data_IF_299431141599
#
_entry.id   IF_299431141599
#
_cell.length_a   1.000
_cell.length_b   1.000
_cell.length_c   1.000
_cell.angle_alpha   90.00
_cell.angle_beta   90.00
_cell.angle_gamma   90.00
#
_symmetry.space_group_name_H-M   'P 1'
#
loop_
_entity.id
_entity.type
_entity.pdbx_description
1 polymer ?
#
# COMPACT_ATOMS: atom_id res chain seq x y z
N UNK A 1 -17.70 7.94 13.20
CA UNK A 1 -16.90 8.79 12.76
C UNK A 1 -16.45 9.90 12.09
N UNK A 2 -16.05 10.94 11.80
CA UNK A 2 -15.86 12.24 10.82
C UNK A 2 -14.54 12.50 10.66
N UNK A 3 -14.26 12.91 9.58
CA UNK A 3 -12.98 12.98 8.72
C UNK A 3 -11.73 13.55 9.74
N UNK A 4 -12.29 14.94 10.50
CA UNK A 4 -11.09 15.82 11.38
C UNK A 4 -10.51 14.48 12.75
N UNK A 5 -11.55 13.81 12.44
CA UNK A 5 -11.55 12.43 14.09
C UNK A 5 -10.21 11.74 13.43
N UNK A 6 -10.67 11.49 11.76
CA UNK A 6 -9.46 10.27 11.41
C UNK A 6 -8.29 11.09 11.42
N UNK A 7 -8.00 12.48 10.91
CA UNK A 7 -6.59 13.22 10.80
C UNK A 7 -6.22 13.37 12.21
N UNK A 8 -7.02 13.78 13.12
CA UNK A 8 -6.26 13.60 14.71
C UNK A 8 -5.51 12.55 14.98
N UNK A 9 -6.52 11.37 14.55
CA UNK A 9 -5.58 10.17 14.73
C UNK A 9 -4.56 9.83 14.49
N UNK A 10 -4.30 10.08 12.91
CA UNK A 10 -3.29 9.89 12.30
C UNK A 10 -2.56 10.67 12.97
N UNK A 11 -2.29 11.51 12.68
CA UNK A 11 -1.14 12.90 13.78
C UNK A 11 -0.62 12.24 14.79
N UNK A 12 -1.59 11.85 15.52
CA UNK A 12 -1.37 11.19 16.80
C UNK A 12 -0.31 9.80 16.69
N UNK A 13 -0.58 9.02 15.91
CA UNK A 13 0.06 8.00 15.52
C UNK A 13 1.26 8.44 14.56
N UNK A 14 1.54 9.70 14.48
CA UNK A 14 3.17 10.10 14.11
C UNK A 14 2.89 11.08 12.46
N UNK A 15 2.02 10.93 12.14
CA UNK A 15 1.91 11.15 10.78
C UNK A 15 1.55 12.35 10.08
N UNK A 16 2.40 13.28 9.41
CA UNK A 16 2.83 14.13 9.39
C UNK A 16 2.81 15.01 7.66
N UNK A 17 3.15 16.00 7.51
CA UNK A 17 3.19 16.50 5.73
C UNK A 17 4.22 15.89 5.38
N UNK A 18 4.61 15.59 4.52
CA UNK A 18 5.21 15.69 3.31
C UNK A 18 5.18 13.99 3.40
N UNK A 19 5.22 13.20 4.60
CA UNK A 19 4.98 11.16 4.78
C UNK A 19 4.57 10.71 3.48
N UNK A 20 4.87 9.58 2.77
CA UNK A 20 4.92 8.49 2.41
C UNK A 20 4.15 7.44 2.85
N UNK A 21 2.70 7.34 3.09
CA UNK A 21 2.15 6.46 3.22
C UNK A 21 1.07 5.02 2.40
N UNK A 22 1.85 3.86 2.91
CA UNK A 22 1.17 2.95 2.16
C UNK A 22 -0.45 2.19 3.04
N UNK A 23 -1.06 2.70 2.43
CA UNK A 23 -2.26 2.26 3.28
C UNK A 23 -3.26 1.06 3.13
N UNK A 24 -3.35 0.31 4.16
CA UNK A 24 -3.99 -0.99 3.98
C UNK A 24 -5.33 -0.85 4.42
N UNK A 25 -6.99 -0.90 4.24
CA UNK A 25 -7.63 -0.27 4.89
C UNK A 25 -8.84 -1.85 4.98
N UNK A 26 -9.73 -1.31 6.39
CA UNK A 26 -10.81 -2.48 6.22
C UNK A 26 -12.02 -1.11 6.77
N UNK A 27 -12.95 -0.63 5.85
CA UNK A 27 -13.62 0.64 5.99
C UNK A 27 -14.91 0.28 7.71
N UNK A 28 -15.23 -1.38 7.10
CA UNK A 28 -15.99 -1.70 7.86
C UNK A 28 -15.76 -2.08 9.10
N UNK A 29 -14.49 -1.97 10.02
CA UNK A 29 -13.51 -2.25 10.67
C UNK A 29 -14.03 -1.14 11.83
N UNK A 30 -13.96 0.03 10.63
CA UNK A 30 -13.99 1.66 11.19
C UNK A 30 -15.58 1.71 12.27
N UNK A 31 -16.37 1.26 12.00
CA UNK A 31 -17.56 1.46 12.38
C UNK A 31 -18.39 2.45 11.19
N UNK A 32 -19.52 3.28 11.30
CA UNK A 32 -20.25 4.14 10.57
C UNK A 32 -18.74 5.73 10.55
N UNK A 33 -18.37 5.46 8.99
CA UNK A 33 -17.50 6.93 8.74
C UNK A 33 -18.51 7.83 7.65
N UNK A 34 -18.63 9.24 8.37
CA UNK A 34 -19.11 10.11 7.77
C UNK A 34 -18.72 10.44 6.02
N UNK A 35 -19.30 10.45 5.30
CA UNK A 35 -18.65 10.50 3.91
C UNK A 35 -17.84 8.95 3.56
N UNK A 36 -17.88 8.13 4.19
CA UNK A 36 -17.70 7.20 3.73
C UNK A 36 -15.62 6.45 3.26
N UNK A 37 -15.61 6.04 2.29
CA UNK A 37 -14.39 6.00 1.34
C UNK A 37 -13.65 6.99 1.24
N UNK A 38 -14.31 8.17 1.09
CA UNK A 38 -13.75 9.62 0.38
C UNK A 38 -13.57 10.47 1.96
N UNK A 39 -14.14 10.57 2.64
CA UNK A 39 -13.90 11.14 4.19
C UNK A 39 -12.23 10.67 4.53
N UNK A 40 -12.21 8.80 4.32
CA UNK A 40 -10.90 8.51 4.97
C UNK A 40 -9.80 9.09 4.03
N UNK A 41 -9.90 9.14 2.67
CA UNK A 41 -8.69 9.52 1.85
C UNK A 41 -8.83 11.02 1.98
N UNK A 42 -9.46 11.58 1.97
CA UNK A 42 -9.36 13.33 2.22
C UNK A 42 -8.91 13.42 3.45
N UNK A 43 -8.98 12.40 4.81
CA UNK A 43 -8.32 12.78 5.96
C UNK A 43 -6.74 12.16 5.81
N UNK A 44 -6.59 11.26 4.87
CA UNK A 44 -5.03 10.88 4.55
C UNK A 44 -4.65 12.38 4.03
N UNK A 45 -4.70 12.59 2.86
CA UNK A 45 -4.55 13.51 2.22
C UNK A 45 -4.13 15.26 2.78
N UNK A 46 -5.17 15.37 3.91
CA UNK A 46 -5.41 16.29 4.92
C UNK A 46 -4.05 16.49 5.27
N UNK A 47 -3.62 15.08 6.10
CA UNK A 47 -2.31 14.62 7.21
C UNK A 47 -1.11 15.11 6.20
N UNK A 48 -1.24 14.05 4.93
CA UNK A 48 0.23 13.88 4.17
C UNK A 48 0.77 15.18 3.34
N UNK A 49 -0.83 16.11 3.25
CA UNK A 49 -0.58 17.49 2.68
C UNK A 49 -0.16 17.62 1.26
N UNK A 50 0.42 18.46 0.33
CA UNK A 50 1.16 18.71 -0.76
C UNK A 50 1.76 18.10 -1.32
N UNK A 51 3.05 17.76 -0.17
CA UNK A 51 4.46 16.63 -0.55
C UNK A 51 4.39 15.80 -0.15
N UNK A 52 2.99 15.23 1.02
CA UNK A 52 3.56 13.64 1.25
C UNK A 52 2.17 13.12 0.12
N UNK A 53 2.72 11.77 0.05
CA UNK A 53 1.84 10.65 -0.50
C UNK A 53 1.10 9.43 0.11
N UNK A 54 0.04 9.30 -0.72
CA UNK A 54 -0.81 8.23 -0.43
C UNK A 54 -0.60 7.28 -1.27
N UNK A 55 -0.42 5.79 -0.76
CA UNK A 55 -0.62 4.70 -1.97
C UNK A 55 -0.98 3.64 -1.64
N UNK A 56 -2.17 3.06 -2.55
CA UNK A 56 -3.02 1.43 -1.78
C UNK A 56 -2.60 0.61 -3.02
N UNK A 57 -2.28 -0.71 -3.02
CA UNK A 57 -2.31 -1.74 -3.54
C UNK A 57 -3.46 -1.87 -4.33
N UNK A 58 -3.79 -1.81 -5.71
CA UNK A 58 -4.56 -2.25 -6.87
C UNK A 58 -4.91 -3.61 -7.38
N UNK A 59 -3.85 -4.82 -7.25
CA UNK A 59 -3.94 -5.57 -7.64
C UNK A 59 -5.21 -6.64 -6.85
N UNK A 60 -6.34 -7.09 -7.47
CA UNK A 60 -7.90 -7.63 -6.68
C UNK A 60 -8.68 -6.74 -6.28
N UNK A 61 -9.46 -7.02 -5.42
CA UNK A 61 -10.45 -6.15 -4.58
C UNK A 61 -9.94 -6.45 -3.57
N UNK A 62 -9.12 -5.18 -3.37
CA UNK A 62 -8.99 -4.75 -1.86
C UNK A 62 -9.92 -3.63 -1.23
N UNK A 63 -10.95 -3.54 -1.62
CA UNK A 63 -12.16 -2.51 -0.56
C UNK A 63 -12.12 -1.48 -1.22
N UNK A 64 -13.66 -0.95 -0.68
CA UNK A 64 -13.94 0.46 -0.83
C UNK A 64 -12.47 1.69 -0.97
N UNK A 65 -12.10 1.93 -0.13
CA UNK A 65 -10.88 3.12 -0.05
C UNK A 65 -9.70 2.65 -0.97
N UNK A 66 -9.46 1.57 -1.42
CA UNK A 66 -8.76 1.45 -2.44
C UNK A 66 -9.35 2.08 -3.56
N UNK A 67 -10.59 1.56 -3.88
CA UNK A 67 -11.13 1.90 -5.06
C UNK A 67 -11.59 3.26 -5.26
N UNK A 68 -12.03 3.76 -3.75
CA UNK A 68 -11.29 5.22 -3.71
C UNK A 68 -10.61 6.06 -4.13
N UNK A 69 -9.53 5.94 -3.68
CA UNK A 69 -8.22 6.39 -4.09
C UNK A 69 -7.80 6.28 -5.72
N UNK A 70 -7.94 4.85 -6.50
CA UNK A 70 -7.58 4.70 -7.65
C UNK A 70 -8.54 5.48 -9.22
N UNK A 71 -10.03 6.02 -8.09
CA UNK A 71 -10.84 6.30 -9.15
C UNK A 71 -10.48 8.19 -8.88
N UNK A 72 -9.74 8.28 -8.25
CA UNK A 72 -9.55 9.59 -7.93
C UNK A 72 -8.71 10.22 -9.35
N UNK A 73 -9.06 11.33 -10.03
CA UNK A 73 -8.39 12.14 -11.34
C UNK A 73 -6.86 12.73 -10.76
N UNK A 74 -6.50 12.82 -9.68
CA UNK A 74 -5.06 13.35 -9.47
C UNK A 74 -4.49 12.05 -9.13
N UNK A 75 -4.53 10.42 -9.59
CA UNK A 75 -4.60 9.28 -8.93
C UNK A 75 -3.52 8.47 -10.02
N UNK A 76 -1.62 8.21 -9.86
CA UNK A 76 -1.25 7.28 -10.56
C UNK A 76 -1.39 6.30 -10.42
N UNK A 77 -1.33 5.51 -11.43
CA UNK A 77 -1.64 4.14 -10.93
C UNK A 77 -0.20 3.17 -11.65
N UNK A 78 0.24 2.34 -10.95
CA UNK A 78 1.25 1.80 -11.34
C UNK A 78 0.94 0.22 -12.03
N UNK A 79 1.74 0.07 -13.43
CA UNK A 79 1.53 -1.30 -14.00
C UNK A 79 2.09 -2.66 -14.07
N UNK A 80 1.61 -3.32 -13.08
CA UNK A 80 1.65 -4.30 -13.03
C UNK A 80 0.63 -5.53 -12.46
N UNK A 81 0.47 -6.74 -13.41
CA UNK A 81 -0.83 -8.06 -13.69
C UNK A 81 -1.09 -8.13 -11.93
N UNK A 82 0.43 -8.73 -10.79
CA UNK A 82 -0.05 -9.18 -9.75
C UNK A 82 0.55 -8.26 -8.46
N UNK A 83 0.79 -7.04 -8.55
CA UNK A 83 1.38 -6.41 -7.46
C UNK A 83 1.05 -4.68 -7.17
N UNK A 84 0.07 -4.25 -8.59
CA UNK A 84 -0.02 -2.51 -8.77
C UNK A 84 -0.77 -2.38 -7.60
N UNK A 85 -0.20 -0.77 -7.69
CA UNK A 85 -0.58 0.30 -6.69
C UNK A 85 -1.06 1.37 -7.29
N UNK A 86 -2.63 2.22 -6.76
CA UNK A 86 -2.37 3.48 -6.86
C UNK A 86 -1.76 4.65 -6.14
N UNK A 87 -1.45 5.92 -6.46
CA UNK A 87 -0.64 6.91 -5.36
C UNK A 87 -1.46 8.16 -5.51
N UNK A 88 -1.49 8.90 -4.60
CA UNK A 88 -2.31 10.39 -4.83
C UNK A 88 -0.56 10.93 -4.35
N UNK A 89 -0.14 11.89 -4.90
CA UNK A 89 0.72 12.87 -4.02
C UNK A 89 2.07 12.66 -5.07
N UNK A 90 2.99 13.86 -4.06
CA UNK A 90 4.11 14.20 -4.85
C UNK A 90 5.22 13.39 -5.21
N UNK A 91 4.97 12.42 -4.64
CA UNK A 91 6.05 11.29 -5.04
C UNK A 91 5.43 10.22 -5.96
N UNK A 92 4.21 10.20 -6.45
CA UNK A 92 3.25 9.35 -7.33
C UNK A 92 3.63 8.93 -8.11
N UNK A 93 4.30 9.74 -9.39
CA UNK A 93 4.97 9.25 -10.35
C UNK A 93 6.60 8.34 -10.51
N UNK A 94 6.83 8.79 -9.80
CA UNK A 94 8.56 7.81 -9.25
C UNK A 94 7.85 6.80 -8.66
N UNK A 95 6.73 6.83 -7.82
CA UNK A 95 6.71 5.12 -7.27
C UNK A 95 6.35 4.53 -7.72
N UNK A 96 5.37 5.16 -8.85
CA UNK A 96 4.66 4.45 -10.05
C UNK A 96 5.23 3.91 -11.31
N UNK A 97 6.16 4.24 -11.42
CA UNK A 97 6.74 3.89 -12.75
C UNK A 97 7.47 2.65 -12.60
N UNK A 98 7.13 2.60 -14.51
CA UNK A 98 8.01 1.39 -14.48
C UNK A 98 7.76 0.41 -13.97
N UNK A 99 6.76 -0.08 -13.03
CA UNK A 99 6.41 -1.32 -12.41
C UNK A 99 6.65 -2.97 -12.91
N UNK A 100 5.70 -2.57 -14.23
CA UNK A 100 5.48 -4.10 -14.94
C UNK A 100 7.13 -4.32 -15.35
N UNK A 101 8.57 -4.05 -15.24
CA UNK A 101 9.56 -4.47 -15.72
C UNK A 101 10.41 -4.82 -14.86
N UNK A 102 9.75 -4.80 -13.57
CA UNK A 102 10.51 -5.50 -12.11
C UNK A 102 10.16 -6.28 -12.15
N UNK A 103 11.12 -7.74 -11.47
CA UNK A 103 11.15 -9.00 -11.19
C UNK A 103 12.31 -9.07 -10.32
N UNK A 104 11.78 -9.55 -9.03
CA UNK A 104 10.64 -10.29 -8.68
C UNK A 104 9.54 -8.62 -8.22
N UNK A 105 8.07 -9.22 -8.21
CA UNK A 105 6.77 -8.57 -8.88
C UNK A 105 6.59 -7.79 -7.29
N UNK A 106 7.83 -7.95 -5.87
CA UNK A 106 7.32 -7.41 -4.95
C UNK A 106 9.12 -6.65 -4.89
N UNK A 107 10.18 -6.93 -5.57
CA UNK A 107 11.26 -6.92 -5.37
C UNK A 107 12.03 -4.99 -5.64
N UNK A 108 13.27 -5.33 -6.14
CA UNK A 108 13.60 -3.80 -6.50
C UNK A 108 13.48 -3.12 -7.62
N UNK A 109 13.69 -1.81 -7.93
CA UNK A 109 12.11 -1.13 -8.66
C UNK A 109 10.79 -1.64 -8.30
N UNK A 110 10.13 -1.40 -7.48
CA UNK A 110 8.89 -1.71 -7.08
C UNK A 110 8.21 -0.80 -6.55
N UNK A 111 7.20 0.16 -6.49
CA UNK A 111 6.33 0.83 -5.68
C UNK A 111 6.78 0.49 -4.01
N UNK A 112 7.20 -0.64 -3.93
CA UNK A 112 7.34 -0.77 -2.61
C UNK A 112 8.86 -0.66 -1.84
N UNK A 113 9.31 -0.68 -2.89
CA UNK A 113 10.74 -0.42 -2.08
C UNK A 113 11.23 0.95 -2.31
N UNK A 114 10.73 1.55 -3.70
CA UNK A 114 10.68 3.05 -3.71
C UNK A 114 10.12 3.89 -2.40
N UNK A 115 8.85 3.29 -1.97
CA UNK A 115 8.93 4.24 -0.53
C UNK A 115 9.38 3.65 0.45
N UNK A 116 10.14 2.57 0.20
CA UNK A 116 10.65 2.36 1.48
C UNK A 116 12.49 2.96 1.52
N UNK A 117 12.61 3.80 0.24
CA UNK A 117 13.66 4.20 0.05
C UNK A 117 13.25 5.67 0.23
N UNK A 118 11.90 6.02 0.25
CA UNK A 118 11.62 7.38 0.79
C UNK A 118 11.35 7.29 2.19
N UNK A 119 11.88 6.56 2.79
CA UNK A 119 11.21 6.60 4.45
C UNK A 119 9.75 6.38 4.31
N UNK A 120 8.99 5.98 3.86
CA UNK A 120 7.74 5.73 3.71
C UNK A 120 6.99 4.71 4.85
N UNK A 121 5.73 4.87 5.30
CA UNK A 121 5.15 4.23 6.21
C UNK A 121 3.98 3.08 5.74
N UNK A 122 4.15 2.03 6.42
CA UNK A 122 2.85 1.19 6.35
C UNK A 122 1.77 1.66 7.04
N UNK A 123 0.27 1.69 6.86
CA UNK A 123 -0.69 2.23 7.50
C UNK A 123 -1.48 1.20 7.82
N UNK A 124 -1.92 0.26 8.87
CA UNK A 124 -2.97 -0.59 8.81
C UNK A 124 -4.46 -0.02 9.47
N UNK A 125 -4.86 0.36 8.86
CA UNK A 125 -5.99 0.74 9.52
C UNK A 125 -7.68 -0.14 9.46
N UNK A 126 -7.67 -0.88 10.55
CA UNK A 126 -8.57 -1.39 10.77
C UNK A 126 -8.44 -3.27 10.06
N UNK A 127 -7.25 -3.41 9.80
CA UNK A 127 -6.95 -4.80 9.01
C UNK A 127 -5.01 -4.75 10.59
N UNK A 128 -4.91 -5.99 9.97
CA UNK A 128 -3.35 -6.91 10.62
C UNK A 128 -2.65 -6.93 9.67
N UNK A 129 -1.35 -7.60 9.84
CA UNK A 129 0.05 -7.81 9.15
C UNK A 129 -0.48 -8.83 8.09
N UNK A 130 -1.41 -9.33 8.22
CA UNK A 130 -2.03 -10.26 6.88
C UNK A 130 -2.20 -9.64 5.65
N UNK A 131 -3.05 -8.16 5.77
CA UNK A 131 -3.02 -7.90 4.37
C UNK A 131 -1.41 -6.48 4.49
N UNK A 132 -0.66 -6.88 5.27
CA UNK A 132 0.22 -6.14 4.55
C UNK A 132 1.69 -6.94 3.12
N UNK A 133 1.06 -5.91 2.13
CA UNK A 133 1.98 -6.22 0.82
C UNK A 133 3.61 -6.35 0.91
N UNK A 134 3.70 -5.24 2.14
CA UNK A 134 5.59 -4.41 1.94
C UNK A 134 6.05 -6.01 2.37
N UNK A 135 5.18 -7.15 2.91
CA UNK A 135 6.11 -8.48 3.69
C UNK A 135 6.91 -8.74 2.91
N UNK A 136 6.14 -9.15 1.42
CA UNK A 136 5.92 -9.55 0.09
C UNK A 136 7.74 -8.97 -0.09
N UNK A 137 7.89 -7.74 -0.20
CA UNK A 137 9.13 -7.50 -0.63
C UNK A 137 10.56 -7.89 0.62
N UNK A 138 10.30 -8.46 1.53
CA UNK A 138 10.93 -8.68 2.38
C UNK A 138 11.62 -10.58 2.01
N UNK A 139 10.32 -11.11 1.62
CA UNK A 139 10.02 -12.15 0.99
C UNK A 139 11.33 -12.32 -0.61
N UNK A 140 10.92 -11.27 -1.26
CA UNK A 140 11.57 -10.93 -2.75
C UNK A 140 12.92 -10.94 -2.02
N UNK A 141 13.04 -10.17 -1.44
CA UNK A 141 14.52 -9.59 -1.10
C UNK A 141 15.67 -10.95 -0.97
N UNK A 142 15.24 -11.60 0.09
CA UNK A 142 15.97 -12.86 0.62
C UNK A 142 15.70 -13.92 -0.33
N UNK A 143 15.11 -13.62 -1.58
CA UNK A 143 15.25 -14.53 -2.61
C UNK A 143 14.53 -15.93 -2.40
N UNK A 144 13.75 -16.36 -1.20
CA UNK A 144 13.41 -17.33 -0.62
C UNK A 144 12.64 -18.36 -1.61
N UNK A 145 13.19 -19.55 -1.17
CA UNK A 145 12.55 -20.86 -2.38
C UNK A 145 11.20 -21.17 -2.37
N UNK A 146 10.28 -20.32 -1.82
CA UNK A 146 8.97 -20.64 -2.39
C UNK A 146 8.25 -19.80 -3.27
N UNK A 147 9.30 -18.64 -3.26
CA UNK A 147 8.82 -17.92 -4.28
C UNK A 147 8.55 -18.75 -6.24
N UNK A 148 7.59 -18.62 -6.76
CA UNK A 148 7.21 -19.09 -8.22
C UNK A 148 7.07 -18.16 -9.25
N UNK A 149 7.48 -18.77 -10.18
CA UNK A 149 7.69 -17.80 -11.59
C UNK A 149 5.98 -17.94 -11.71
N UNK A 150 5.04 -16.64 -12.60
CA UNK A 150 4.18 -17.02 -12.67
C UNK A 150 4.21 -15.80 -14.12
N UNK A 151 3.59 -16.60 -15.37
CA UNK A 151 3.28 -16.18 -16.62
C UNK A 151 2.17 -14.97 -16.75
N UNK A 152 2.43 -14.10 -17.18
CA UNK A 152 1.01 -13.18 -17.59
C UNK A 152 0.61 -12.79 -19.12
N UNK A 153 0.41 -12.87 -19.55
CA UNK A 153 -0.28 -12.97 -21.41
C UNK A 153 -0.79 -11.44 -21.14
N UNK A 154 -0.42 -10.86 -22.93
CA UNK A 154 -1.35 -9.46 -22.97
C UNK A 154 -2.11 -8.73 -22.49
N UNK A 155 -1.09 -8.02 -21.19
CA UNK A 155 -1.50 -6.79 -20.98
C UNK A 155 -1.14 -5.12 -20.95
N UNK A 156 -1.61 -4.50 -21.07
CA UNK A 156 -1.14 -3.29 -21.70
C UNK A 156 0.12 -2.12 -20.66
N UNK A 157 0.49 -1.97 -21.06
CA UNK A 157 2.09 -0.63 -21.25
C UNK A 157 1.45 0.42 -21.93
N UNK A 158 2.29 1.14 -21.27
CA UNK A 158 2.75 2.67 -21.87
C UNK A 158 3.67 2.12 -23.31
N UNK A 159 4.46 0.99 -23.09
CA UNK A 159 5.12 0.20 -24.48
C UNK A 159 4.75 -0.39 -25.41
N UNK A 160 3.39 -0.59 -25.27
CA UNK A 160 2.47 -1.43 -25.86
C UNK A 160 1.93 -2.60 -25.18
N UNK A 161 1.25 -3.89 -25.68
CA UNK A 161 0.68 -5.00 -25.08
C UNK A 161 2.08 -5.62 -24.77
N UNK A 162 2.38 -6.57 -23.72
CA UNK A 162 3.75 -7.53 -23.45
C UNK A 162 3.02 -8.44 -22.75
N UNK A 163 3.69 -9.52 -22.46
CA UNK A 163 3.60 -10.96 -21.88
C UNK A 163 4.95 -10.84 -21.11
N UNK A 164 5.23 -11.12 -20.15
CA UNK A 164 6.01 -11.33 -19.12
C UNK A 164 5.68 -12.67 -17.89
N UNK A 165 6.62 -12.92 -17.18
CA UNK A 165 6.85 -13.81 -16.32
C UNK A 165 7.46 -13.25 -14.67
N UNK A 166 7.30 -13.12 -13.67
CA UNK A 166 7.75 -12.87 -12.09
C UNK A 166 7.44 -13.40 -11.52
N UNK A 167 8.34 -13.55 -10.30
CA UNK A 167 8.79 -14.29 -9.32
C UNK A 167 7.35 -14.06 -7.99
N UNK A 168 6.84 -15.18 -7.84
CA UNK A 168 5.62 -14.11 -7.22
C UNK A 168 5.20 -15.29 -5.80
N UNK A 169 4.91 -15.15 -4.87
CA UNK A 169 4.40 -15.68 -3.56
C UNK A 169 3.52 -16.46 -3.93
N UNK A 170 3.80 -17.90 -3.33
CA UNK A 170 1.99 -18.44 -4.08
C UNK A 170 1.04 -18.60 -2.86
N UNK A 171 0.84 -17.74 -2.21
CA UNK A 171 -0.75 -17.83 -1.36
C UNK A 171 -0.20 -17.90 0.82
N UNK A 172 -1.48 -17.90 1.05
CA UNK A 172 -1.21 -18.13 2.86
C UNK A 172 -0.78 -18.62 3.37
N UNK A 173 -0.05 -19.36 3.51
CA UNK A 173 0.80 -20.06 4.24
C UNK A 173 1.89 -19.04 5.25
N UNK A 174 1.91 -17.99 5.64
CA UNK A 174 2.39 -17.09 5.89
C UNK A 174 2.51 -17.24 7.42
N UNK A 175 2.69 -16.87 8.68
CA UNK A 175 2.62 -16.41 10.18
C UNK A 175 2.69 -14.59 9.90
N UNK A 176 2.38 -14.12 9.23
CA UNK A 176 2.43 -12.59 8.98
C UNK A 176 1.88 -11.86 10.77
N UNK A 177 0.93 -12.75 10.85
CA UNK A 177 0.26 -12.44 12.27
C UNK A 177 1.24 -13.05 13.80
N UNK A 178 1.70 -13.42 13.80
CA UNK A 178 3.05 -13.97 14.23
C UNK A 178 4.08 -12.84 14.21
N UNK A 179 4.71 -12.68 12.92
CA UNK A 179 5.25 -11.13 13.15
C UNK A 179 5.02 -10.23 13.52
N UNK A 180 4.26 -10.22 13.76
CA UNK A 180 3.24 -8.89 14.22
C UNK A 180 4.19 -8.26 15.69
N UNK A 181 3.73 -9.71 16.11
CA UNK A 181 4.10 -9.29 17.64
C UNK A 181 5.81 -9.11 17.97
N UNK A 182 6.85 -9.63 17.03
CA UNK A 182 8.62 -9.10 17.14
C UNK A 182 8.50 -7.88 16.50
N UNK A 183 7.28 -7.63 15.65
CA UNK A 183 7.86 -5.97 14.91
C UNK A 183 7.57 -5.55 16.25
N UNK A 184 6.59 -5.35 16.58
CA UNK A 184 5.92 -4.40 18.39
C UNK A 184 7.14 -4.44 19.32
N UNK A 185 7.33 -5.45 19.56
CA UNK A 185 8.72 -6.13 21.00
C UNK A 185 9.93 -5.28 20.08
N UNK A 186 9.55 -5.28 19.03
CA UNK A 186 11.55 -4.15 18.04
C UNK A 186 11.40 -2.55 18.08
N UNK A 187 10.37 -2.11 18.89
CA UNK A 187 9.66 -0.75 18.87
C UNK A 187 9.36 -0.18 16.54
N UNK A 188 9.39 -1.51 16.01
CA UNK A 188 8.82 -0.59 14.59
C UNK A 188 7.27 -0.68 14.33
N UNK A 189 6.35 -0.75 15.29
CA UNK A 189 5.03 -0.69 15.44
C UNK A 189 4.60 0.68 16.17
N UNK A 190 3.79 1.19 15.90
CA UNK A 190 2.55 2.17 16.55
C UNK A 190 1.45 1.84 16.98
N UNK A 191 0.81 2.11 17.65
CA UNK A 191 -0.39 1.63 17.70
C UNK A 191 -1.10 2.82 18.52
N UNK A 192 -1.87 3.04 17.93
CA UNK A 192 -3.38 4.14 18.43
C UNK A 192 -4.92 4.00 18.06
N UNK A 193 -5.47 4.65 18.86
CA UNK A 193 -7.33 4.39 18.34
C UNK A 193 -7.60 5.62 17.42
N UNK A 194 -8.75 5.68 16.61
CA UNK A 194 -9.22 7.08 15.37
C UNK A 194 -10.82 6.88 16.45
N UNK A 195 -10.77 7.95 16.71
CA UNK A 195 -12.56 8.55 16.83
C UNK A 195 -12.78 8.25 18.26
N UNK A 196 -11.84 7.83 19.20
CA UNK A 196 -11.92 7.69 20.98
C UNK A 196 -11.66 8.96 21.58
#
# INVERSE_FOLDING_TARGET
MRCEQIQTGLQRLGLAEGDVVLLHSSLSSLGEVAGGAGAVVDAFLAVLGTSGTLVVPTFGDLGVVTREVASRSEAVASIHPRASVAAIGAAAEHICRDHWKAEPAHGTDTPYLRMADLGGYVCLLGVDQDRNTTLHSVEALLELPYLRTVEETDFATPEGEVSGSWRHFPGPHRDFIGLDRRLREAGLVQMGCIGS
#
